data_IF_882806354629
#
_entry.id   IF_882806354629
#
_cell.length_a   1.000
_cell.length_b   1.000
_cell.length_c   1.000
_cell.angle_alpha   90.00
_cell.angle_beta   90.00
_cell.angle_gamma   90.00
#
_symmetry.space_group_name_H-M   'P 1'
#
loop_
_entity.id
_entity.type
_entity.pdbx_description
1 polymer ?
#
# COMPACT_ATOMS: atom_id res chain seq x y z
N UNK A 1 -75.54 25.82 -62.01
CA UNK A 1 -75.16 25.32 -60.49
C UNK A 1 -74.67 25.13 -60.42
N UNK A 2 -73.68 24.85 -58.57
CA UNK A 2 -72.54 24.38 -58.45
C UNK A 2 -71.28 25.53 -58.19
N UNK A 3 -71.28 26.46 -57.47
CA UNK A 3 -70.66 27.43 -56.45
C UNK A 3 -70.15 25.78 -55.73
N UNK A 4 -68.99 26.53 -54.76
CA UNK A 4 -68.17 25.96 -53.90
C UNK A 4 -66.88 24.82 -54.22
N UNK A 5 -65.36 25.34 -54.15
CA UNK A 5 -64.63 24.98 -53.92
C UNK A 5 -63.60 25.87 -53.46
N UNK A 6 -63.95 26.75 -52.70
CA UNK A 6 -63.06 27.77 -51.90
C UNK A 6 -61.78 26.82 -50.89
N UNK A 7 -61.06 27.74 -50.88
CA UNK A 7 -60.11 27.70 -49.37
C UNK A 7 -58.82 26.96 -49.79
N UNK A 8 -57.61 27.48 -49.82
CA UNK A 8 -56.20 26.09 -50.01
C UNK A 8 -54.66 26.77 -50.29
N UNK A 9 -55.09 27.83 -51.05
CA UNK A 9 -53.45 28.27 -51.61
C UNK A 9 -53.20 29.86 -51.22
N UNK A 10 -52.97 30.18 -49.66
CA UNK A 10 -52.77 31.34 -49.36
C UNK A 10 -52.01 31.49 -48.39
N UNK A 11 -50.92 30.84 -48.01
CA UNK A 11 -50.46 31.22 -46.67
C UNK A 11 -48.99 30.40 -47.18
N UNK A 12 -48.11 30.89 -47.42
CA UNK A 12 -46.83 30.56 -47.88
C UNK A 12 -45.73 31.45 -48.27
N UNK A 13 -45.91 32.25 -47.70
CA UNK A 13 -44.77 34.20 -48.35
C UNK A 13 -44.53 34.92 -47.43
N UNK A 14 -44.55 34.24 -45.90
CA UNK A 14 -43.99 35.27 -44.80
C UNK A 14 -43.13 34.66 -43.63
N UNK A 15 -41.73 33.82 -44.31
CA UNK A 15 -40.98 33.38 -43.29
C UNK A 15 -39.33 33.23 -43.88
N UNK A 16 -38.58 34.05 -44.69
CA UNK A 16 -37.71 34.41 -45.61
C UNK A 16 -36.69 35.18 -44.65
N UNK A 17 -35.51 34.79 -43.75
CA UNK A 17 -34.60 35.38 -43.38
C UNK A 17 -35.08 36.66 -42.32
N UNK A 18 -34.96 36.98 -41.03
CA UNK A 18 -34.02 37.22 -40.46
C UNK A 18 -33.20 36.58 -39.80
N UNK A 19 -32.09 36.12 -40.04
CA UNK A 19 -30.90 35.93 -39.51
C UNK A 19 -30.01 37.48 -39.44
N UNK A 20 -30.47 37.39 -38.20
CA UNK A 20 -29.46 38.63 -37.08
C UNK A 20 -28.22 37.72 -37.08
N UNK A 21 -26.77 38.14 -37.92
CA UNK A 21 -26.12 38.31 -37.49
C UNK A 21 -26.10 39.21 -36.07
N UNK A 22 -25.75 38.47 -35.27
CA UNK A 22 -25.15 39.19 -34.12
C UNK A 22 -23.55 39.14 -34.32
N UNK A 23 -23.12 40.63 -34.74
CA UNK A 23 -21.65 40.74 -34.72
C UNK A 23 -21.37 40.52 -33.27
N UNK A 24 -19.93 39.47 -33.01
CA UNK A 24 -19.66 39.25 -32.08
C UNK A 24 -19.28 40.34 -31.15
N UNK A 25 -19.37 40.92 -30.14
CA UNK A 25 -19.22 41.98 -29.11
C UNK A 25 -17.90 41.40 -29.13
N UNK A 26 -17.06 43.14 -29.47
CA UNK A 26 -15.12 42.77 -29.70
C UNK A 26 -14.93 41.78 -28.20
N UNK A 27 -14.84 40.51 -28.40
CA UNK A 27 -13.89 39.77 -27.43
C UNK A 27 -12.56 40.26 -27.55
N UNK A 28 -11.66 40.17 -26.34
CA UNK A 28 -10.36 40.11 -26.69
C UNK A 28 -9.96 39.06 -27.56
N UNK A 29 -9.13 38.49 -27.98
CA UNK A 29 -8.51 37.35 -28.70
C UNK A 29 -7.67 36.73 -27.42
N UNK A 30 -7.85 35.45 -26.75
CA UNK A 30 -6.76 35.69 -25.57
C UNK A 30 -6.67 34.05 -25.86
N UNK A 31 -5.47 33.63 -26.22
CA UNK A 31 -5.20 31.98 -26.37
C UNK A 31 -4.17 31.55 -25.11
N UNK A 32 -5.22 30.16 -24.52
CA UNK A 32 -4.09 29.44 -23.16
C UNK A 32 -4.14 28.19 -23.54
N UNK A 33 -2.97 27.26 -23.44
CA UNK A 33 -2.81 26.79 -23.23
C UNK A 33 -1.98 25.87 -22.49
N UNK A 34 -2.78 24.83 -21.36
CA UNK A 34 -1.92 24.18 -20.87
C UNK A 34 -1.63 22.85 -20.92
N UNK A 35 -0.40 22.50 -20.18
CA UNK A 35 0.94 21.29 -20.08
C UNK A 35 1.37 20.60 -18.95
N UNK A 36 1.16 19.41 -19.12
CA UNK A 36 1.91 19.05 -18.32
C UNK A 36 3.25 18.77 -18.02
N UNK A 37 4.15 18.88 -16.24
CA UNK A 37 5.14 19.02 -15.92
C UNK A 37 6.15 18.09 -17.31
N UNK A 38 7.14 18.17 -17.54
CA UNK A 38 8.18 17.15 -18.26
C UNK A 38 8.25 16.08 -17.95
N UNK A 39 8.43 15.55 -16.35
CA UNK A 39 8.35 14.85 -15.52
C UNK A 39 7.21 13.61 -15.74
N UNK A 40 6.23 14.36 -16.28
CA UNK A 40 4.62 13.78 -16.12
C UNK A 40 4.36 13.51 -17.97
N UNK A 41 5.70 13.41 -18.95
CA UNK A 41 5.29 13.10 -19.99
C UNK A 41 3.82 11.98 -20.66
N UNK A 42 3.42 11.42 -19.95
CA UNK A 42 1.84 10.91 -19.78
C UNK A 42 0.61 11.53 -19.36
N UNK A 43 0.90 12.53 -18.81
CA UNK A 43 -0.04 13.44 -18.35
C UNK A 43 -1.07 12.30 -17.57
N UNK A 44 -0.46 11.67 -16.48
CA UNK A 44 -1.23 10.93 -15.67
C UNK A 44 -1.56 12.21 -14.57
N UNK A 45 -2.85 11.50 -13.87
CA UNK A 45 -3.30 12.48 -12.77
C UNK A 45 -3.36 11.72 -11.37
N UNK A 46 -2.37 11.97 -10.54
CA UNK A 46 -2.04 10.73 -9.72
C UNK A 46 -3.89 10.81 -8.57
N UNK A 47 -4.08 10.29 -7.97
CA UNK A 47 -5.05 10.09 -6.87
C UNK A 47 -4.21 10.36 -5.32
N UNK A 48 -4.79 11.08 -4.61
CA UNK A 48 -4.30 11.96 -3.22
C UNK A 48 -3.22 12.79 -3.02
N UNK A 49 -2.38 12.88 -4.53
CA UNK A 49 -1.36 13.60 -4.94
C UNK A 49 -1.97 14.90 -5.23
N UNK A 50 -1.06 16.05 -5.11
CA UNK A 50 -1.01 17.49 -5.78
C UNK A 50 -0.07 17.22 -7.72
N UNK A 51 -1.38 17.27 -8.54
CA UNK A 51 -1.30 17.21 -9.28
C UNK A 51 -0.67 18.62 -10.47
N UNK A 52 0.49 18.78 -11.05
CA UNK A 52 0.51 20.25 -11.24
C UNK A 52 0.22 19.99 -12.64
N UNK A 53 0.24 21.54 -13.46
CA UNK A 53 -0.08 21.74 -14.89
C UNK A 53 0.57 23.53 -15.09
N UNK A 54 1.36 23.90 -16.04
CA UNK A 54 1.41 25.00 -16.69
C UNK A 54 0.82 25.69 -17.48
N UNK A 55 -0.11 26.50 -17.37
CA UNK A 55 -1.08 27.15 -18.64
C UNK A 55 0.13 28.46 -19.20
N UNK A 56 -0.09 28.21 -20.47
CA UNK A 56 0.63 29.61 -21.07
C UNK A 56 -0.10 30.21 -21.69
N UNK A 57 -0.46 31.19 -21.24
CA UNK A 57 -1.53 32.27 -21.70
C UNK A 57 -0.64 33.41 -22.71
N UNK A 58 -1.97 33.49 -23.74
CA UNK A 58 -0.76 34.99 -24.48
C UNK A 58 -2.37 35.51 -25.30
N UNK A 59 -2.36 37.27 -24.79
CA UNK A 59 -3.35 38.15 -25.09
C UNK A 59 -2.89 38.39 -26.61
N UNK A 60 -3.53 38.05 -27.47
CA UNK A 60 -3.50 38.91 -28.90
C UNK A 60 -4.35 40.21 -29.33
N UNK A 61 -5.49 39.99 -27.93
CA UNK A 61 -5.64 41.78 -28.39
C UNK A 61 -4.73 42.77 -28.02
N UNK A 62 -5.54 43.86 -28.87
CA UNK A 62 -4.99 45.29 -28.65
C UNK A 62 -5.22 46.12 -27.19
N UNK A 63 -5.67 45.04 -26.46
CA UNK A 63 -6.29 45.68 -24.61
C UNK A 63 -5.43 44.87 -24.04
N UNK A 64 -5.60 45.40 -23.15
CA UNK A 64 -5.12 45.11 -21.43
C UNK A 64 -5.88 44.46 -20.80
N UNK A 65 -5.76 42.99 -20.71
CA UNK A 65 -7.02 41.96 -19.76
C UNK A 65 -6.53 41.77 -18.08
N UNK A 66 -7.35 41.18 -17.55
CA UNK A 66 -6.65 40.72 -16.54
C UNK A 66 -6.75 39.62 -16.14
N UNK A 67 -6.18 38.43 -15.90
CA UNK A 67 -6.35 37.22 -15.35
C UNK A 67 -6.88 37.21 -13.85
N UNK A 68 -8.39 36.74 -14.33
CA UNK A 68 -9.04 36.86 -12.90
C UNK A 68 -8.48 34.91 -11.86
N UNK A 69 -8.77 34.35 -12.53
CA UNK A 69 -8.49 32.86 -11.81
C UNK A 69 -8.52 31.60 -13.02
N UNK A 70 -7.98 30.54 -12.90
CA UNK A 70 -7.92 29.20 -13.32
C UNK A 70 -8.76 28.45 -12.73
N UNK A 71 -9.54 27.53 -13.43
CA UNK A 71 -10.48 26.74 -12.52
C UNK A 71 -10.38 25.29 -13.98
N UNK A 72 -11.35 24.10 -13.26
CA UNK A 72 -11.07 23.23 -14.13
C UNK A 72 -12.70 22.63 -13.86
N UNK A 73 -12.47 21.43 -14.80
CA UNK A 73 -14.02 20.28 -14.05
C UNK A 73 -13.28 18.61 -14.58
N UNK A 74 -14.13 18.03 -14.31
CA UNK A 74 -13.78 16.57 -14.54
C UNK A 74 -14.99 16.03 -15.02
N UNK A 75 -15.34 15.65 -16.43
CA UNK A 75 -16.43 14.87 -16.97
C UNK A 75 -16.03 12.86 -16.93
N UNK A 76 -17.43 12.28 -17.15
CA UNK A 76 -17.29 11.26 -17.59
C UNK A 76 -16.78 10.91 -19.04
N UNK A 77 -15.96 10.30 -19.58
CA UNK A 77 -15.57 10.54 -20.78
C UNK A 77 -16.36 10.18 -22.22
N UNK A 78 -17.55 9.53 -21.74
CA UNK A 78 -18.43 9.10 -22.45
C UNK A 78 -19.41 9.75 -22.63
N UNK A 79 -20.06 10.04 -21.42
CA UNK A 79 -21.61 10.76 -21.04
C UNK A 79 -20.88 12.28 -21.36
N UNK A 80 -19.86 12.75 -21.28
CA UNK A 80 -19.49 14.00 -20.92
C UNK A 80 -20.15 14.89 -19.15
N UNK A 81 -21.17 13.59 -18.36
CA UNK A 81 -21.59 14.28 -16.95
C UNK A 81 -20.56 14.53 -16.71
N UNK A 82 -20.66 16.02 -16.13
CA UNK A 82 -20.26 16.37 -14.71
C UNK A 82 -20.05 15.73 -13.73
N UNK A 83 -18.67 15.36 -13.03
CA UNK A 83 -18.35 14.60 -11.62
C UNK A 83 -17.70 15.29 -11.16
N UNK A 84 -17.14 16.28 -11.16
CA UNK A 84 -16.27 17.27 -9.99
C UNK A 84 -15.99 18.56 -10.54
N UNK A 85 -15.90 19.37 -9.90
CA UNK A 85 -15.08 20.53 -10.40
C UNK A 85 -13.93 20.98 -9.33
N UNK A 86 -12.66 20.98 -10.17
CA UNK A 86 -11.06 20.92 -9.99
C UNK A 86 -10.81 22.33 -8.45
N UNK A 87 -10.26 22.68 -8.32
CA UNK A 87 -9.65 23.69 -7.32
C UNK A 87 -9.79 24.78 -8.03
N UNK A 88 -10.38 25.75 -7.88
CA UNK A 88 -10.30 27.39 -8.70
C UNK A 88 -8.99 28.42 -7.53
N UNK A 89 -8.40 28.66 -8.79
CA UNK A 89 -7.13 29.47 -8.06
C UNK A 89 -7.04 31.00 -8.43
N UNK A 90 -7.40 31.75 -8.04
CA UNK A 90 -7.51 33.25 -8.30
C UNK A 90 -6.18 34.46 -8.15
N UNK A 91 -5.90 35.09 -9.54
CA UNK A 91 -4.80 35.32 -10.15
C UNK A 91 -4.89 36.98 -9.74
N UNK A 92 -5.71 37.69 -10.35
CA UNK A 92 -5.95 39.18 -10.49
C UNK A 92 -4.52 39.63 -11.13
N UNK A 93 -3.65 39.15 -12.13
CA UNK A 93 -2.70 39.44 -12.87
C UNK A 93 -2.95 40.27 -14.05
N UNK A 94 -2.73 41.94 -14.72
CA UNK A 94 -2.72 42.27 -15.18
C UNK A 94 -2.07 41.41 -16.36
N UNK A 95 -2.68 41.58 -17.86
CA UNK A 95 -1.77 41.23 -18.97
C UNK A 95 -1.82 42.07 -20.38
N UNK A 96 -0.97 42.15 -20.39
CA UNK A 96 -0.97 43.80 -21.65
C UNK A 96 -1.00 43.22 -23.39
N UNK A 97 -1.77 43.93 -23.84
CA UNK A 97 -1.79 43.19 -25.22
C UNK A 97 -0.05 43.07 -25.87
N UNK A 98 -0.89 41.54 -26.50
CA UNK A 98 0.66 41.16 -27.59
C UNK A 98 1.43 40.25 -26.32
N UNK A 99 1.19 40.14 -24.83
CA UNK A 99 2.23 39.83 -24.21
C UNK A 99 1.63 38.36 -23.41
N UNK A 100 2.90 37.41 -23.54
CA UNK A 100 2.68 36.16 -23.23
C UNK A 100 3.01 36.13 -21.53
N UNK A 101 2.17 35.48 -20.65
CA UNK A 101 2.62 34.40 -19.44
C UNK A 101 2.44 33.43 -19.07
N UNK A 102 3.30 32.87 -18.29
CA UNK A 102 3.04 30.90 -17.53
C UNK A 102 2.39 31.14 -16.18
N UNK A 103 1.04 30.53 -16.47
CA UNK A 103 0.92 30.16 -14.84
C UNK A 103 1.08 28.68 -14.14
N UNK A 104 1.51 28.68 -12.76
CA UNK A 104 1.14 27.30 -12.57
C UNK A 104 -0.08 27.09 -12.26
N UNK A 105 -0.53 25.56 -12.26
CA UNK A 105 -2.41 25.68 -11.65
C UNK A 105 -2.24 23.87 -10.78
N UNK A 106 -2.67 23.92 -10.37
CA UNK A 106 -2.47 22.63 -9.36
C UNK A 106 -4.03 22.18 -8.93
N UNK A 107 -4.26 20.48 -8.72
CA UNK A 107 -5.54 20.39 -8.36
C UNK A 107 -5.09 18.62 -7.76
N UNK A 108 -5.77 18.16 -7.22
CA UNK A 108 -6.29 17.12 -6.58
C UNK A 108 -7.50 16.13 -7.31
N UNK A 109 -7.20 14.90 -7.27
CA UNK A 109 -8.20 13.69 -7.90
C UNK A 109 -8.38 13.34 -6.47
N UNK A 110 -9.78 12.12 -6.73
CA UNK A 110 -10.28 10.85 -5.91
C UNK A 110 -11.45 10.44 -6.68
N UNK A 111 -10.73 9.92 -7.50
CA UNK A 111 -11.55 9.44 -8.56
C UNK A 111 -11.33 7.57 -8.52
N UNK A 112 -12.17 7.00 -9.13
CA UNK A 112 -11.81 5.60 -9.15
C UNK A 112 -10.58 5.36 -10.66
N UNK A 113 -9.30 4.65 -10.34
CA UNK A 113 -8.69 4.66 -11.64
C UNK A 113 -8.90 4.41 -12.96
N UNK A 114 -8.60 5.34 -13.92
CA UNK A 114 -9.03 4.81 -15.54
C UNK A 114 -8.87 6.29 -15.90
N UNK A 115 -9.82 6.18 -17.14
CA UNK A 115 -9.53 7.32 -17.80
C UNK A 115 -10.81 8.51 -17.60
N UNK A 116 -11.01 9.81 -17.89
CA UNK A 116 -11.45 10.68 -17.28
C UNK A 116 -11.16 11.70 -17.90
N UNK A 117 -12.17 12.90 -18.42
CA UNK A 117 -12.43 14.26 -19.43
C UNK A 117 -11.98 15.26 -18.58
N UNK A 118 -10.72 15.98 -18.54
CA UNK A 118 -10.32 16.98 -17.99
C UNK A 118 -10.33 18.08 -18.65
N UNK A 119 -11.19 18.43 -18.21
CA UNK A 119 -11.20 20.42 -19.21
C UNK A 119 -10.44 21.55 -18.10
N UNK A 120 -9.85 22.47 -18.07
CA UNK A 120 -9.07 23.85 -17.69
C UNK A 120 -9.53 24.54 -18.38
N UNK A 121 -9.98 25.88 -17.96
CA UNK A 121 -10.27 27.57 -18.47
C UNK A 121 -9.59 28.33 -17.46
N UNK A 122 -9.47 29.47 -18.31
CA UNK A 122 -9.21 30.67 -17.56
C UNK A 122 -10.66 31.70 -17.55
N UNK A 123 -10.92 32.51 -16.45
CA UNK A 123 -11.42 33.61 -16.50
C UNK A 123 -10.73 34.89 -16.41
N UNK A 124 -10.74 35.18 -17.24
CA UNK A 124 -10.41 37.29 -17.06
C UNK A 124 -11.09 38.20 -17.58
N UNK A 125 -11.05 39.36 -17.59
CA UNK A 125 -11.82 40.57 -17.65
C UNK A 125 -10.83 41.73 -18.46
N UNK A 126 -11.76 42.13 -19.30
CA UNK A 126 -10.79 43.39 -20.34
C UNK A 126 -12.38 44.45 -20.08
N UNK A 127 -12.18 45.32 -19.82
CA UNK A 127 -12.75 46.67 -19.29
C UNK A 127 -14.42 46.69 -17.97
N UNK A 128 -14.18 45.45 -17.65
CA UNK A 128 -14.88 45.56 -16.45
C UNK A 128 -16.01 44.09 -16.93
N UNK A 129 -15.75 43.80 -17.94
CA UNK A 129 -16.43 42.54 -18.57
C UNK A 129 -16.10 40.98 -18.68
N UNK A 130 -16.71 39.83 -17.92
CA UNK A 130 -15.83 38.63 -18.17
C UNK A 130 -15.70 37.36 -19.32
N UNK A 131 -14.97 36.87 -19.61
CA UNK A 131 -14.51 36.42 -20.49
C UNK A 131 -13.74 34.92 -19.71
N UNK A 132 -14.30 33.72 -20.51
CA UNK A 132 -13.74 32.21 -20.47
C UNK A 132 -13.27 31.66 -21.33
N UNK A 133 -11.91 31.45 -21.15
CA UNK A 133 -11.13 30.86 -22.49
C UNK A 133 -10.45 29.81 -21.96
N UNK A 134 -10.72 28.23 -22.92
CA UNK A 134 -10.69 27.14 -22.31
C UNK A 134 -9.01 27.13 -22.66
N UNK A 135 -8.36 26.73 -21.64
CA UNK A 135 -6.84 26.41 -22.01
C UNK A 135 -6.62 24.55 -22.06
N UNK A 136 -7.30 23.62 -21.71
CA UNK A 136 -7.32 22.47 -21.98
C UNK A 136 -8.64 21.80 -21.98
N UNK A 137 -8.83 20.77 -23.21
CA UNK A 137 -9.27 20.12 -23.08
C UNK A 137 -9.41 18.37 -23.58
N UNK A 138 -9.46 17.61 -22.50
CA UNK A 138 -8.87 15.98 -23.21
C UNK A 138 -8.62 15.07 -22.12
N UNK A 139 -8.92 14.15 -22.59
CA UNK A 139 -8.65 12.42 -21.62
C UNK A 139 -7.69 12.43 -21.24
N UNK A 140 -7.75 12.12 -19.85
CA UNK A 140 -6.15 11.88 -18.76
C UNK A 140 -6.41 10.83 -18.24
N UNK A 141 -5.32 9.99 -17.45
CA UNK A 141 -5.54 9.10 -17.00
C UNK A 141 -4.95 8.84 -15.55
N UNK A 142 -6.36 8.59 -14.94
CA UNK A 142 -6.16 8.91 -13.00
C UNK A 142 -5.53 7.51 -12.81
N UNK A 143 -4.63 7.61 -11.82
CA UNK A 143 -4.09 6.44 -11.57
C UNK A 143 -3.59 6.69 -10.20
N UNK A 144 -3.65 5.57 -9.07
CA UNK A 144 -3.16 5.11 -7.50
C UNK A 144 -1.78 5.85 -7.80
N UNK A 145 -1.45 6.09 -6.53
CA UNK A 145 -0.25 6.82 -6.22
C UNK A 145 0.73 5.26 -5.63
N UNK A 146 1.93 5.28 -5.82
CA UNK A 146 3.51 4.23 -5.53
C UNK A 146 3.17 3.82 -4.67
N UNK A 147 2.53 2.83 -4.11
CA UNK A 147 2.86 1.74 -2.78
C UNK A 147 4.60 1.72 -2.58
N UNK A 148 5.01 2.96 -1.64
CA UNK A 148 6.35 2.51 -0.86
C UNK A 148 6.19 1.62 -0.51
N UNK A 149 7.16 0.62 -0.08
CA UNK A 149 7.42 -0.81 0.42
C UNK A 149 8.18 -0.29 1.76
N UNK A 150 8.96 1.05 1.43
CA UNK A 150 10.45 1.43 2.32
C UNK A 150 9.57 2.69 3.02
N UNK A 151 8.85 2.71 3.18
CA UNK A 151 8.39 3.35 4.31
C UNK A 151 8.66 3.36 5.42
N UNK A 152 9.49 3.75 6.36
CA UNK A 152 10.03 4.22 7.38
C UNK A 152 8.56 4.07 8.51
N UNK A 153 7.71 4.87 8.38
CA UNK A 153 6.80 5.09 8.88
C UNK A 153 5.31 3.66 9.27
N UNK A 154 5.21 3.27 8.07
CA UNK A 154 4.49 2.07 7.97
C UNK A 154 5.18 1.03 8.49
N UNK A 155 6.69 0.82 8.27
CA UNK A 155 7.55 0.00 8.62
C UNK A 155 7.44 -0.18 10.20
N UNK A 156 8.21 1.37 10.94
CA UNK A 156 8.08 0.70 12.31
C UNK A 156 6.70 0.77 12.51
N UNK A 157 5.53 1.20 12.25
CA UNK A 157 4.76 0.83 12.69
C UNK A 157 4.08 -0.84 12.76
N UNK A 158 4.44 -1.37 11.53
CA UNK A 158 4.03 -3.30 11.88
C UNK A 158 4.75 -3.92 12.51
N UNK A 159 6.29 -3.74 12.79
CA UNK A 159 7.46 -3.74 13.15
C UNK A 159 7.02 -3.97 14.99
N UNK A 160 6.47 -2.90 15.42
CA UNK A 160 5.99 -2.77 16.32
C UNK A 160 4.37 -3.62 16.96
N UNK A 161 3.51 -3.63 16.22
CA UNK A 161 2.67 -4.81 15.78
C UNK A 161 3.20 -5.77 16.05
N UNK A 162 3.76 -6.34 15.50
CA UNK A 162 4.31 -7.78 15.33
C UNK A 162 5.15 -8.11 16.67
N UNK A 163 5.69 -7.03 17.44
CA UNK A 163 6.62 -7.39 18.26
C UNK A 163 5.84 -7.33 19.58
N UNK A 164 4.61 -6.32 19.44
CA UNK A 164 3.51 -6.92 20.85
C UNK A 164 3.14 -8.15 20.72
N UNK A 165 2.79 -8.64 19.53
CA UNK A 165 2.30 -10.09 18.92
C UNK A 165 2.72 -11.06 19.50
N UNK A 166 4.49 -10.76 18.80
CA UNK A 166 5.37 -11.95 19.67
C UNK A 166 5.61 -11.86 20.85
N UNK A 167 5.37 -10.63 21.70
CA UNK A 167 5.70 -10.63 22.94
C UNK A 167 4.30 -11.30 23.42
N UNK A 168 3.50 -11.10 22.94
CA UNK A 168 1.94 -11.84 24.03
C UNK A 168 2.34 -13.39 23.51
N UNK A 169 2.79 -13.82 22.20
CA UNK A 169 2.52 -14.79 21.47
C UNK A 169 3.41 -15.84 22.50
N UNK A 170 4.61 -15.25 22.66
CA UNK A 170 5.75 -15.80 23.43
C UNK A 170 5.22 -16.19 25.35
N UNK A 171 4.82 -15.22 25.93
CA UNK A 171 4.66 -14.87 27.10
C UNK A 171 3.78 -15.89 27.03
N UNK A 172 2.71 -16.07 26.64
CA UNK A 172 1.41 -17.20 26.43
C UNK A 172 2.02 -18.83 26.73
N UNK A 173 2.92 -18.49 25.45
CA UNK A 173 3.57 -20.01 25.06
C UNK A 173 4.85 -20.53 26.57
N UNK A 174 5.55 -20.04 27.41
CA UNK A 174 5.86 -19.86 28.59
C UNK A 174 4.83 -20.18 29.41
N UNK A 175 3.67 -19.53 29.34
CA UNK A 175 2.69 -20.05 30.98
C UNK A 175 1.71 -21.23 30.04
N UNK A 176 1.89 -21.21 29.71
CA UNK A 176 1.11 -22.90 29.13
C UNK A 176 1.63 -23.59 28.05
N UNK A 177 2.75 -23.64 27.89
CA UNK A 177 3.56 -24.74 27.55
C UNK A 177 3.74 -25.91 28.13
N UNK A 178 3.34 -27.55 28.24
CA UNK A 178 3.50 -28.39 28.72
C UNK A 178 5.16 -28.53 29.05
N UNK A 179 5.81 -28.70 29.99
CA UNK A 179 6.80 -28.61 30.73
C UNK A 179 7.43 -30.16 30.45
N UNK A 180 8.65 -30.58 29.51
CA UNK A 180 9.12 -31.73 29.62
C UNK A 180 8.68 -32.37 31.32
N UNK A 181 8.14 -33.41 31.38
CA UNK A 181 8.14 -34.04 32.79
C UNK A 181 10.15 -34.78 32.96
N UNK A 182 10.80 -33.94 34.05
CA UNK A 182 11.69 -34.64 34.25
C UNK A 182 11.74 -35.72 35.19
N UNK A 183 12.25 -37.03 34.40
CA UNK A 183 12.24 -38.46 35.12
C UNK A 183 12.99 -38.48 35.91
N UNK A 184 12.20 -38.46 37.44
CA UNK A 184 13.29 -38.65 38.68
C UNK A 184 13.75 -39.53 38.37
N UNK A 185 15.17 -39.99 38.40
CA UNK A 185 15.84 -41.08 38.90
C UNK A 185 15.63 -41.04 40.28
N UNK A 186 15.31 -42.40 40.61
CA UNK A 186 14.97 -43.35 41.49
C UNK A 186 16.65 -42.92 42.67
N UNK A 187 16.91 -42.03 43.74
CA UNK A 187 17.72 -41.99 44.29
C UNK A 187 18.31 -43.26 45.07
N UNK A 188 19.00 -44.07 44.86
CA UNK A 188 19.71 -45.77 45.52
C UNK A 188 20.11 -44.96 46.71
N UNK A 189 19.25 -45.49 47.95
CA UNK A 189 19.25 -45.09 49.01
C UNK A 189 20.45 -45.72 49.11
N UNK A 190 21.84 -45.18 49.81
CA UNK A 190 22.75 -45.74 50.03
C UNK A 190 22.85 -47.02 50.98
N UNK A 191 23.70 -48.16 50.68
CA UNK A 191 23.89 -49.09 51.89
C UNK A 191 24.46 -48.56 53.05
N UNK A 192 23.44 -49.05 54.02
CA UNK A 192 23.23 -48.71 55.18
C UNK A 192 24.05 -49.84 55.20
N UNK A 193 25.20 -49.65 56.45
CA UNK A 193 26.54 -50.10 56.73
C UNK A 193 26.20 -51.66 57.28
N UNK A 194 27.33 -52.55 57.31
CA UNK A 194 27.27 -53.88 57.50
C UNK A 194 26.23 -54.25 59.00
N UNK A 195 25.00 -54.74 58.52
CA UNK A 195 23.94 -55.02 59.62
C UNK A 195 25.22 -56.53 60.25
N UNK A 196 25.62 -56.22 61.58
CA UNK A 196 26.04 -56.97 62.30
C UNK A 196 24.86 -57.83 63.15
N UNK A 197 24.66 -58.90 62.37
CA UNK A 197 23.50 -59.72 63.30
C UNK A 197 24.23 -60.45 64.20
N UNK A 198 24.05 -59.38 65.27
CA UNK A 198 24.31 -60.09 66.97
C UNK A 198 22.89 -60.72 67.34
N UNK A 199 22.70 -62.04 67.30
CA UNK A 199 21.87 -62.96 68.32
C UNK A 199 20.08 -63.10 67.28
N UNK A 200 20.12 -64.66 67.57
CA UNK A 200 19.35 -64.89 67.34
C UNK A 200 18.45 -65.39 65.49
N UNK A 201 18.78 -65.91 64.53
CA UNK A 201 18.16 -66.25 63.50
C UNK A 201 19.18 -66.12 62.09
N UNK A 202 20.02 -67.47 62.30
CA UNK A 202 20.75 -67.71 60.69
C UNK A 202 19.74 -67.45 60.32
N UNK A 203 20.47 -66.82 58.67
CA UNK A 203 19.59 -67.01 57.71
C UNK A 203 19.50 -68.28 56.81
N UNK A 204 18.55 -68.77 57.19
CA UNK A 204 18.12 -70.17 56.88
C UNK A 204 17.94 -69.82 54.81
N UNK A 205 18.97 -70.72 54.46
CA UNK A 205 18.95 -70.49 52.81
C UNK A 205 17.91 -71.66 52.33
N UNK A 206 17.42 -72.61 53.11
CA UNK A 206 16.61 -73.99 53.32
C UNK A 206 14.77 -73.36 52.14
N UNK A 207 14.90 -72.36 52.12
CA UNK A 207 13.83 -71.90 51.15
C UNK A 207 14.39 -71.63 49.94
N UNK A 208 15.71 -71.71 49.20
CA UNK A 208 15.79 -71.21 47.81
C UNK A 208 15.96 -72.26 47.48
N UNK A 209 15.17 -72.81 46.25
CA UNK A 209 15.21 -74.01 44.98
C UNK A 209 17.11 -73.47 44.76
N UNK A 210 17.74 -75.10 45.20
CA UNK A 210 19.03 -74.81 44.56
C UNK A 210 19.44 -74.65 43.26
N UNK A 211 18.69 -73.69 42.36
CA UNK A 211 18.73 -73.60 41.02
C UNK A 211 18.74 -72.68 40.96
N UNK A 212 18.54 -71.51 42.10
CA UNK A 212 18.84 -70.36 41.83
C UNK A 212 20.10 -69.59 42.66
N UNK A 213 20.85 -70.59 43.58
CA UNK A 213 22.00 -69.81 43.80
C UNK A 213 23.26 -70.15 42.69
N UNK A 214 23.43 -68.80 42.52
CA UNK A 214 24.46 -69.17 41.30
C UNK A 214 25.77 -68.27 42.23
N UNK A 215 26.28 -69.66 42.72
CA UNK A 215 27.84 -69.25 43.35
C UNK A 215 28.65 -68.25 42.57
N UNK A 216 28.79 -67.24 43.45
CA UNK A 216 29.90 -66.05 42.87
C UNK A 216 31.15 -66.57 43.32
N UNK A 217 32.34 -67.12 41.93
CA UNK A 217 33.55 -67.30 42.09
C UNK A 217 34.29 -65.57 42.58
N UNK A 218 34.66 -66.04 44.05
CA UNK A 218 35.53 -64.69 43.99
C UNK A 218 37.06 -64.59 43.36
N UNK A 219 37.18 -64.03 42.70
CA UNK A 219 38.70 -63.57 41.83
C UNK A 219 38.81 -61.82 42.50
N UNK A 220 39.89 -62.63 43.28
CA UNK A 220 40.71 -61.50 44.06
C UNK A 220 41.22 -60.42 42.88
N UNK A 221 41.19 -59.29 42.59
CA UNK A 221 42.56 -58.92 41.91
C UNK A 221 42.28 -57.22 42.56
N UNK A 222 43.59 -56.64 42.79
CA UNK A 222 43.95 -55.85 43.85
C UNK A 222 44.09 -54.54 43.30
N UNK A 223 43.97 -53.67 43.85
CA UNK A 223 43.87 -52.49 43.97
C UNK A 223 44.73 -51.47 43.16
N UNK A 224 45.00 -50.34 41.94
CA UNK A 224 45.93 -49.31 42.03
C UNK A 224 45.22 -48.22 41.71
N UNK A 225 45.46 -47.22 43.11
CA UNK A 225 45.59 -45.86 42.58
C UNK A 225 46.26 -44.70 41.31
N UNK A 226 45.19 -43.62 41.51
CA UNK A 226 46.27 -42.85 40.90
C UNK A 226 45.59 -42.27 39.07
N UNK A 227 45.66 -41.06 38.83
CA UNK A 227 45.53 -40.27 39.00
C UNK A 227 45.69 -39.11 37.61
N UNK A 228 44.96 -37.84 37.42
CA UNK A 228 45.23 -36.78 36.12
C UNK A 228 45.81 -36.78 35.12
N UNK A 229 45.56 -35.68 34.64
CA UNK A 229 45.55 -34.70 33.08
C UNK A 229 45.45 -35.40 31.92
N UNK A 230 45.27 -35.09 30.93
CA UNK A 230 45.76 -33.74 30.51
C UNK A 230 45.06 -33.26 28.75
N UNK A 231 44.93 -32.37 28.50
CA UNK A 231 44.27 -32.33 27.21
C UNK A 231 43.98 -33.13 26.07
N UNK A 232 42.60 -32.56 25.40
CA UNK A 232 42.84 -32.95 23.58
C UNK A 232 41.99 -31.93 22.75
N UNK A 233 42.05 -30.63 22.23
CA UNK A 233 41.31 -30.18 21.49
C UNK A 233 41.35 -30.83 20.38
N UNK A 234 40.61 -31.17 19.49
CA UNK A 234 41.11 -31.81 18.17
C UNK A 234 39.26 -31.23 17.29
N UNK A 235 39.59 -30.07 16.29
CA UNK A 235 38.24 -29.82 15.91
C UNK A 235 38.36 -30.64 14.40
N UNK A 236 37.07 -30.39 13.58
CA UNK A 236 36.78 -30.19 12.43
C UNK A 236 36.11 -31.58 11.70
N UNK A 237 35.02 -31.24 10.99
CA UNK A 237 34.40 -31.77 9.38
C UNK A 237 33.38 -32.57 10.11
N UNK A 238 31.93 -32.40 9.84
CA UNK A 238 31.04 -32.52 8.39
C UNK A 238 30.93 -33.47 7.78
N UNK A 239 30.17 -34.20 7.88
CA UNK A 239 29.11 -34.43 7.26
C UNK A 239 27.64 -35.15 7.25
N UNK A 240 26.38 -34.38 6.78
CA UNK A 240 24.96 -35.00 6.16
C UNK A 240 25.45 -36.37 6.15
N UNK A 241 24.11 -36.52 6.95
CA UNK A 241 23.03 -37.51 5.88
C UNK A 241 21.97 -37.70 6.84
N UNK A 242 20.59 -36.96 5.86
CA UNK A 242 19.15 -37.10 7.07
C UNK A 242 18.67 -38.89 6.28
N UNK A 243 17.80 -39.09 7.44
CA UNK A 243 17.28 -40.22 7.37
C UNK A 243 15.86 -39.50 7.46
N UNK A 244 14.68 -39.56 6.21
CA UNK A 244 13.45 -39.45 6.45
C UNK A 244 12.75 -40.83 6.73
N UNK A 245 11.39 -41.02 6.88
CA UNK A 245 10.18 -41.08 6.74
C UNK A 245 9.72 -42.42 7.01
N UNK A 246 9.15 -43.14 7.82
CA UNK A 246 8.72 -44.30 8.19
C UNK A 246 6.78 -43.85 8.31
N UNK A 247 6.51 -44.65 6.90
CA UNK A 247 4.82 -44.34 6.92
C UNK A 247 4.31 -45.54 7.48
N UNK A 248 3.30 -45.49 8.63
CA UNK A 248 2.88 -46.39 9.15
C UNK A 248 1.32 -46.74 8.26
N UNK A 249 0.48 -47.44 8.01
CA UNK A 249 -0.86 -47.85 7.86
C UNK A 249 -2.14 -47.39 8.85
#
# INVERSE_FOLDING_TARGET
>A
MRFQTILGYGMGLAAFLQIAAASPLDEPEVLAVASFPEENAFGHVVNGEKNNVFLAVENKSDRNITLQSIAGSIHHPETNALVKNTTALTYKVPLLGGAKIQLPYSFYSEFKPGDWRLNIWIDHTAEGEKYRVQAYDSIITVVEPEVSIFDFKMLSTYAIVIALLGAIGYYTYLSFAPQPKKRKTPAVSAPVGPVTATGAGGYQEEWIPEHHLKKPKARKTKSTTLTSGDETSGAELSATEGKRRKNKK
#
